data_IF_904241249788
#
_entry.id   IF_904241249788
#
_cell.length_a   1.000
_cell.length_b   1.000
_cell.length_c   1.000
_cell.angle_alpha   90.00
_cell.angle_beta   90.00
_cell.angle_gamma   90.00
#
_symmetry.space_group_name_H-M   'P 1'
#
loop_
_entity.id
_entity.type
_entity.pdbx_description
1 polymer ?
#
# COMPACT_ATOMS: atom_id res chain seq x y z
N UNK A 1 -10.37 14.23 -18.27
CA UNK A 1 -10.56 13.99 -16.71
C UNK A 1 -9.21 12.41 -16.91
N UNK A 2 -7.85 12.39 -16.70
CA UNK A 2 -7.59 11.40 -16.70
C UNK A 2 -6.29 11.10 -15.42
N UNK A 3 -6.93 12.11 -14.91
CA UNK A 3 -5.83 11.96 -13.16
C UNK A 3 -7.00 11.32 -12.34
N UNK A 4 -8.16 10.88 -12.21
CA UNK A 4 -8.88 10.09 -10.92
C UNK A 4 -9.24 8.83 -11.04
N UNK A 5 -8.11 8.22 -12.40
CA UNK A 5 -8.24 7.10 -12.76
C UNK A 5 -7.22 6.01 -11.77
N UNK A 6 -5.94 6.95 -11.16
CA UNK A 6 -4.84 6.14 -11.08
C UNK A 6 -4.81 7.02 -9.62
N UNK A 7 -5.72 6.26 -8.41
CA UNK A 7 -5.61 7.16 -7.24
C UNK A 7 -4.70 5.83 -6.32
N UNK A 8 -3.49 6.16 -5.73
CA UNK A 8 -2.67 4.90 -4.73
C UNK A 8 -3.59 4.14 -3.42
N UNK A 9 -4.22 3.40 -4.17
CA UNK A 9 -4.92 2.37 -3.40
C UNK A 9 -4.75 2.81 -1.90
N UNK A 10 -3.29 2.27 -1.25
CA UNK A 10 -2.42 2.42 0.13
C UNK A 10 -3.20 3.36 0.60
N UNK A 11 -3.18 4.78 0.02
CA UNK A 11 -3.60 6.13 0.55
C UNK A 11 -5.04 6.03 1.14
N UNK A 12 -5.74 4.91 0.85
CA UNK A 12 -7.27 4.54 1.63
C UNK A 12 -6.91 4.10 3.04
N UNK A 13 -5.97 3.54 2.94
CA UNK A 13 -5.48 2.50 4.15
C UNK A 13 -4.82 3.61 4.95
N UNK A 14 -3.61 4.37 4.74
CA UNK A 14 -3.07 5.36 5.18
C UNK A 14 -4.03 6.21 6.05
N UNK A 15 -4.87 6.77 4.90
CA UNK A 15 -6.21 7.58 5.27
C UNK A 15 -6.98 7.18 6.57
N UNK A 16 -7.53 5.96 6.95
CA UNK A 16 -8.13 5.20 7.52
C UNK A 16 -7.15 5.05 8.65
N UNK A 17 -6.06 4.71 9.10
CA UNK A 17 -5.32 4.57 10.22
C UNK A 17 -5.25 5.94 10.67
N UNK A 18 -5.03 6.92 9.95
CA UNK A 18 -4.51 8.29 10.33
C UNK A 18 -6.23 8.75 11.02
N UNK A 19 -7.35 8.49 10.47
CA UNK A 19 -8.36 8.86 10.86
C UNK A 19 -8.74 8.59 12.51
N UNK A 20 -8.36 6.88 12.55
CA UNK A 20 -8.32 6.68 14.21
C UNK A 20 -7.07 6.73 15.11
N UNK A 21 -6.39 7.48 14.75
CA UNK A 21 -5.16 8.05 15.37
C UNK A 21 -5.71 9.28 15.90
N UNK A 22 -6.97 10.19 15.13
CA UNK A 22 -7.23 11.27 14.90
C UNK A 22 -8.28 11.56 16.32
N UNK A 23 -9.03 10.56 15.57
CA UNK A 23 -11.08 10.78 16.19
C UNK A 23 -11.13 9.55 17.08
N UNK A 24 -10.51 8.25 17.31
CA UNK A 24 -10.58 7.52 17.91
C UNK A 24 -9.57 7.03 19.10
N UNK A 25 -10.53 6.62 20.70
CA UNK A 25 -9.51 6.64 21.53
C UNK A 25 -8.84 4.92 21.05
N UNK A 26 -8.89 3.90 19.93
CA UNK A 26 -8.83 2.73 19.27
C UNK A 26 -6.73 2.52 18.91
N UNK A 27 -6.54 1.90 19.75
CA UNK A 27 -4.87 1.86 19.41
C UNK A 27 -4.94 0.44 18.90
N UNK A 28 -3.52 0.36 17.92
CA UNK A 28 -3.50 -0.91 17.09
C UNK A 28 -3.59 -2.28 17.54
N UNK A 29 -3.31 -2.48 19.45
CA UNK A 29 -3.45 -3.04 19.68
C UNK A 29 -4.96 -3.65 20.28
N UNK A 30 -5.72 -2.74 19.85
CA UNK A 30 -7.24 -3.40 20.40
C UNK A 30 -7.96 -4.36 19.36
N UNK A 31 -8.26 -5.36 20.37
CA UNK A 31 -8.66 -6.63 19.98
C UNK A 31 -10.03 -7.07 19.42
N UNK A 32 -10.07 -7.14 18.23
CA UNK A 32 -11.80 -6.85 17.38
C UNK A 32 -12.10 -8.18 17.06
N UNK A 33 -11.73 -8.79 17.55
CA UNK A 33 -12.15 -10.34 17.15
C UNK A 33 -11.79 -11.76 17.93
N UNK A 34 -11.46 -12.65 18.17
CA UNK A 34 -10.87 -13.58 18.81
C UNK A 34 -11.18 -14.71 18.10
N UNK A 35 -10.48 -15.75 17.30
CA UNK A 35 -10.79 -17.47 16.86
C UNK A 35 -10.07 -18.30 17.45
N UNK A 36 -10.51 -19.39 17.60
CA UNK A 36 -10.07 -20.94 18.02
C UNK A 36 -9.36 -21.75 17.10
N UNK A 37 -7.66 -21.42 17.27
CA UNK A 37 -6.98 -22.04 16.01
C UNK A 37 -7.11 -23.61 16.05
N UNK A 38 -7.36 -24.68 15.05
CA UNK A 38 -7.45 -25.97 14.98
C UNK A 38 -5.79 -26.33 15.99
N UNK A 39 -4.88 -25.78 16.41
CA UNK A 39 -4.32 -26.16 17.65
C UNK A 39 -4.54 -26.07 18.77
N UNK A 40 -5.97 -25.17 18.67
CA UNK A 40 -6.10 -25.06 20.46
C UNK A 40 -6.05 -24.02 20.80
N UNK A 41 -4.75 -23.29 20.12
CA UNK A 41 -4.52 -21.55 20.74
C UNK A 41 -5.49 -20.97 20.50
N UNK A 42 -6.06 -19.89 21.04
CA UNK A 42 -6.79 -18.31 21.26
C UNK A 42 -6.08 -17.27 20.26
N UNK A 43 -6.52 -17.11 19.20
CA UNK A 43 -5.58 -15.87 18.37
C UNK A 43 -6.43 -15.07 18.59
N UNK A 44 -5.92 -13.84 19.30
CA UNK A 44 -6.82 -12.01 19.17
C UNK A 44 -6.03 -11.80 17.87
N UNK A 45 -7.14 -11.00 17.19
CA UNK A 45 -7.44 -10.37 16.03
C UNK A 45 -7.70 -8.86 16.49
N UNK A 46 -6.22 -8.44 16.10
CA UNK A 46 -6.20 -6.68 16.46
C UNK A 46 -6.60 -5.65 15.49
N UNK A 47 -7.00 -4.61 15.70
CA UNK A 47 -7.23 -4.05 14.74
C UNK A 47 -5.68 -3.53 13.91
N UNK A 48 -5.12 -3.42 14.50
CA UNK A 48 -3.61 -3.41 13.43
C UNK A 48 -3.90 -4.28 12.97
N UNK A 49 -3.92 -5.88 13.02
CA UNK A 49 -3.73 -7.11 11.97
C UNK A 49 -4.47 -6.95 10.62
N UNK A 50 -5.87 -6.39 11.80
CA UNK A 50 -6.76 -6.09 10.04
C UNK A 50 -6.39 -5.10 9.39
N UNK A 51 -6.15 -3.88 9.45
CA UNK A 51 -4.95 -2.96 8.64
C UNK A 51 -3.96 -3.24 7.81
N UNK A 52 -3.45 -4.05 8.76
CA UNK A 52 -1.84 -4.75 7.77
C UNK A 52 -2.66 -5.68 6.45
N UNK A 53 -3.76 -6.72 6.74
CA UNK A 53 -4.66 -7.69 6.11
C UNK A 53 -5.21 -6.53 5.05
N UNK A 54 -5.67 -5.47 5.21
CA UNK A 54 -6.42 -4.63 4.20
C UNK A 54 -5.04 -4.00 3.36
N UNK A 55 -3.78 -3.30 3.74
CA UNK A 55 -3.03 -3.07 2.85
C UNK A 55 -2.09 -3.61 2.20
N UNK A 56 -1.84 -5.10 2.38
CA UNK A 56 -1.61 -6.48 1.73
C UNK A 56 -2.92 -6.55 1.09
N UNK A 57 -3.76 -6.90 1.07
CA UNK A 57 -4.87 -6.80 0.10
C UNK A 57 -5.23 -5.76 -1.25
N UNK A 58 -5.08 -4.48 -0.78
CA UNK A 58 -4.90 -3.42 -1.53
C UNK A 58 -4.10 -3.40 -2.42
N UNK A 59 -2.46 -3.62 -1.87
CA UNK A 59 -0.92 -3.39 -2.60
C UNK A 59 -1.18 -4.77 -3.64
N UNK A 60 -2.22 -6.26 -3.51
CA UNK A 60 -1.85 -7.27 -4.60
C UNK A 60 -3.02 -6.80 -5.64
N UNK A 61 -4.16 -5.52 -5.56
CA UNK A 61 -5.02 -4.93 -6.74
C UNK A 61 -4.18 -3.98 -7.27
N UNK A 62 -3.47 -3.22 -6.48
CA UNK A 62 -2.16 -2.52 -7.29
C UNK A 62 -1.35 -2.92 -8.28
N UNK A 63 -0.58 -3.95 -7.91
CA UNK A 63 0.07 -4.70 -8.92
C UNK A 63 -0.40 -5.50 -9.71
N UNK A 64 -1.70 -5.86 -9.61
CA UNK A 64 -2.57 -6.61 -11.03
C UNK A 64 -3.11 -5.59 -12.01
N UNK A 65 -3.46 -4.01 -11.11
CA UNK A 65 -3.54 -3.25 -12.37
C UNK A 65 -2.78 -2.49 -12.57
N UNK A 66 -1.48 -2.37 -12.44
CA UNK A 66 -0.54 -2.05 -12.95
C UNK A 66 -0.12 -2.42 -14.44
N UNK A 67 -0.43 -3.32 -14.22
CA UNK A 67 -0.04 -4.47 -16.32
C UNK A 67 -1.03 -3.81 -17.15
N UNK A 68 -2.36 -3.34 -16.74
CA UNK A 68 -2.92 -2.56 -17.70
C UNK A 68 -2.85 -1.13 -18.08
N UNK A 69 -2.10 -0.50 -17.59
CA UNK A 69 -1.42 1.07 -17.64
C UNK A 69 -0.34 1.45 -18.14
N UNK A 70 -0.40 2.24 -19.10
CA UNK A 70 0.92 2.81 -19.17
C UNK A 70 1.67 3.56 -18.38
N UNK A 71 2.77 3.68 -17.46
CA UNK A 71 2.87 4.15 -16.09
C UNK A 71 3.21 5.75 -16.55
N UNK A 72 2.35 6.21 -16.25
CA UNK A 72 2.28 7.48 -16.02
C UNK A 72 3.13 7.99 -15.12
N UNK A 73 4.61 8.85 -14.96
CA UNK A 73 5.44 9.41 -14.33
C UNK A 73 4.31 10.01 -12.73
N UNK A 74 3.46 10.66 -12.88
CA UNK A 74 2.43 10.82 -11.70
C UNK A 74 2.06 10.04 -10.96
N UNK A 75 1.30 8.64 -10.99
CA UNK A 75 1.44 7.39 -10.52
C UNK A 75 2.48 7.16 -9.54
N UNK A 76 4.03 6.72 -10.12
CA UNK A 76 5.36 6.45 -9.42
C UNK A 76 5.75 7.81 -8.66
N UNK A 77 5.28 9.07 -8.40
CA UNK A 77 5.11 9.93 -7.84
C UNK A 77 4.01 10.27 -6.89
N UNK A 78 2.97 9.72 -6.75
CA UNK A 78 1.60 9.47 -5.71
C UNK A 78 2.04 8.46 -4.75
N UNK A 79 2.87 7.12 -5.49
CA UNK A 79 2.90 6.68 -4.44
C UNK A 79 4.13 6.21 -3.23
N UNK A 80 5.11 6.86 -4.21
CA UNK A 80 6.02 7.64 -3.41
C UNK A 80 6.13 8.61 -2.10
N UNK A 81 4.93 9.65 -2.34
CA UNK A 81 3.98 10.44 -1.56
C UNK A 81 3.80 9.88 -0.39
N UNK A 82 2.88 8.36 -0.57
CA UNK A 82 2.40 7.78 0.85
C UNK A 82 3.39 7.37 1.13
N UNK A 83 4.32 6.63 0.85
CA UNK A 83 5.10 6.22 1.35
C UNK A 83 6.40 7.13 1.75
N UNK A 84 6.30 8.54 1.90
CA UNK A 84 6.87 9.03 2.69
C UNK A 84 5.96 9.44 3.62
N UNK A 85 5.15 10.13 3.77
CA UNK A 85 4.14 10.41 4.72
C UNK A 85 3.86 9.14 5.89
N UNK A 86 3.60 7.89 4.93
CA UNK A 86 3.77 6.90 6.47
C UNK A 86 5.28 6.77 7.34
N UNK A 87 6.63 7.06 6.11
CA UNK A 87 7.84 6.85 7.12
C UNK A 87 7.62 8.32 7.73
N UNK A 88 7.42 9.31 7.46
CA UNK A 88 7.05 10.29 9.13
C UNK A 88 6.08 10.62 9.80
N UNK A 89 5.10 9.60 9.84
CA UNK A 89 4.12 9.37 10.54
C UNK A 89 4.67 8.38 11.61
N UNK A 90 5.26 7.25 11.21
CA UNK A 90 6.23 6.51 11.68
C UNK A 90 7.30 6.66 12.76
N UNK A 91 7.91 7.52 11.95
CA UNK A 91 9.06 8.01 12.43
C UNK A 91 8.86 9.66 14.14
N UNK A 92 7.43 10.39 13.86
CA UNK A 92 7.12 11.46 14.27
C UNK A 92 6.24 11.28 15.05
N UNK A 93 5.71 10.05 14.69
CA UNK A 93 4.13 10.33 14.95
C UNK A 93 4.28 9.16 16.40
N UNK A 94 3.92 9.50 17.68
CA UNK A 94 4.22 8.48 18.91
C UNK A 94 3.13 7.55 18.61
N UNK A 95 2.00 7.90 18.15
CA UNK A 95 0.60 6.91 18.05
C UNK A 95 0.35 5.52 16.87
N UNK A 96 1.78 6.16 16.12
CA UNK A 96 2.38 5.14 14.84
C UNK A 96 3.53 4.70 14.92
N UNK A 97 4.14 4.64 16.26
CA UNK A 97 5.18 3.70 16.57
C UNK A 97 5.01 2.17 17.15
N UNK A 98 4.11 1.66 16.21
CA UNK A 98 3.75 -0.18 16.43
C UNK A 98 4.07 -0.41 15.11
N UNK A 99 4.19 -1.71 15.34
CA UNK A 99 4.29 -2.86 14.60
C UNK A 99 3.54 -3.48 13.30
N UNK A 100 2.16 -2.87 13.67
CA UNK A 100 1.18 -3.10 12.16
C UNK A 100 1.42 -1.60 11.24
N UNK A 101 2.04 -0.66 11.87
CA UNK A 101 2.46 0.30 11.23
C UNK A 101 3.49 0.86 10.49
N UNK A 102 4.71 0.11 10.87
CA UNK A 102 5.78 -0.03 10.39
C UNK A 102 5.38 -1.32 9.16
N UNK A 103 4.92 -2.40 9.08
CA UNK A 103 4.27 -3.49 7.98
C UNK A 103 3.87 -2.69 7.34
N UNK A 104 2.93 -1.60 7.33
CA UNK A 104 2.20 -0.60 6.46
C UNK A 104 3.34 0.29 5.91
N UNK A 105 4.12 0.69 6.38
CA UNK A 105 5.30 1.43 6.09
C UNK A 105 5.97 0.50 5.23
N UNK A 106 6.35 -0.35 5.37
CA UNK A 106 6.96 -1.40 4.45
C UNK A 106 6.29 -1.77 3.51
N UNK A 107 5.22 -2.29 3.28
CA UNK A 107 4.04 -2.63 1.96
C UNK A 107 3.74 -0.90 1.17
N UNK A 108 3.91 0.01 1.57
CA UNK A 108 4.45 1.27 0.80
C UNK A 108 5.75 1.53 0.27
N UNK A 109 6.31 0.86 0.74
CA UNK A 109 8.05 0.56 -0.08
C UNK A 109 7.81 -0.32 -0.71
N UNK A 110 6.84 -1.18 -0.75
CA UNK A 110 7.14 -2.06 -1.86
C UNK A 110 6.29 -2.22 -2.78
N UNK A 111 5.33 -1.04 -2.48
CA UNK A 111 4.17 -0.45 -3.68
C UNK A 111 5.34 0.65 -4.65
N UNK A 112 6.10 1.42 -4.18
CA UNK A 112 6.64 2.54 -4.70
C UNK A 112 7.65 1.63 -6.13
N UNK A 113 8.49 0.32 -5.26
CA UNK A 113 9.36 0.01 -5.69
C UNK A 113 8.91 -1.05 -7.05
N UNK A 114 7.78 -1.67 -6.65
CA UNK A 114 7.03 -2.54 -7.61
C UNK A 114 6.59 -1.53 -8.96
N UNK A 115 5.87 -0.56 -8.48
CA UNK A 115 5.95 0.56 -9.39
C UNK A 115 6.50 1.18 -10.88
N UNK A 116 8.01 1.13 -10.40
CA UNK A 116 9.36 1.33 -10.73
C UNK A 116 9.87 0.78 -11.60
N UNK A 117 9.79 -1.23 -11.15
CA UNK A 117 9.98 -2.03 -11.67
C UNK A 117 8.97 -2.17 -12.81
N UNK A 118 8.04 -2.46 -13.02
CA UNK A 118 6.44 -2.68 -14.08
C UNK A 118 6.83 -1.55 -15.21
N UNK A 119 7.17 -0.44 -14.74
CA UNK A 119 7.50 0.77 -15.94
C UNK A 119 9.06 0.49 -16.33
N UNK A 120 10.16 -0.21 -15.95
CA UNK A 120 11.59 -0.53 -16.88
C UNK A 120 11.23 -1.60 -17.84
N UNK A 121 9.97 -2.38 -17.23
CA UNK A 121 9.84 -3.55 -18.02
C UNK A 121 9.14 -3.35 -19.25
N UNK A 122 7.98 -2.09 -19.37
CA UNK A 122 7.12 -1.98 -20.11
C UNK A 122 7.87 -1.54 -21.59
N UNK A 123 9.26 -0.24 -20.80
CA UNK A 123 10.16 0.05 -22.35
C UNK A 123 10.68 -0.46 -22.85
N UNK A 124 11.18 -1.48 -22.40
CA UNK A 124 12.15 -3.01 -23.03
C UNK A 124 11.13 -3.90 -23.84
N UNK A 125 10.14 -3.63 -24.19
CA UNK A 125 8.82 -4.36 -25.07
C UNK A 125 8.51 -3.65 -25.95
N UNK A 126 9.52 -2.52 -26.46
CA UNK A 126 8.91 -1.43 -27.66
C UNK A 126 9.11 -2.72 -29.06
N UNK A 127 8.33 -3.17 -29.88
CA UNK A 127 8.76 -4.45 -31.22
C UNK A 127 9.13 -3.73 -31.72
N UNK A 128 10.57 -3.69 -32.36
CA UNK A 128 11.26 -3.00 -33.81
C UNK A 128 10.30 -2.96 -34.86
N UNK A 129 9.14 -2.86 -34.65
CA UNK A 129 8.42 -2.75 -36.21
C UNK A 129 8.02 -1.93 -36.77
N UNK A 130 8.34 -1.04 -36.62
CA UNK A 130 8.68 0.41 -37.53
C UNK A 130 10.03 0.74 -37.97
N UNK A 131 10.94 -0.11 -38.14
CA UNK A 131 12.01 -0.12 -38.71
C UNK A 131 12.08 -0.42 -40.07
N UNK A 132 11.10 -1.42 -40.20
CA UNK A 132 10.92 -2.04 -41.72
C UNK A 132 9.92 -1.27 -42.75
N UNK A 133 9.44 -0.26 -42.42
CA UNK A 133 8.42 0.38 -43.44
C UNK A 133 9.16 1.86 -44.29
N UNK A 134 10.54 2.23 -44.25
CA UNK A 134 11.19 3.01 -45.34
C UNK A 134 12.15 2.14 -46.08
#
# INVERSE_FOLDING_TARGET
MFVLRAFPLLALVVAAWNSLVVFGSATATTVVGQTTLPSGQLWPITTGDAFVVAAFALLFVEIVSARARTSSLVNHALSLMVFLVCAVEFLFVPKCGEAAFLIITLIAAIDVLAGYCISIRAARFRPLADEATE
#
